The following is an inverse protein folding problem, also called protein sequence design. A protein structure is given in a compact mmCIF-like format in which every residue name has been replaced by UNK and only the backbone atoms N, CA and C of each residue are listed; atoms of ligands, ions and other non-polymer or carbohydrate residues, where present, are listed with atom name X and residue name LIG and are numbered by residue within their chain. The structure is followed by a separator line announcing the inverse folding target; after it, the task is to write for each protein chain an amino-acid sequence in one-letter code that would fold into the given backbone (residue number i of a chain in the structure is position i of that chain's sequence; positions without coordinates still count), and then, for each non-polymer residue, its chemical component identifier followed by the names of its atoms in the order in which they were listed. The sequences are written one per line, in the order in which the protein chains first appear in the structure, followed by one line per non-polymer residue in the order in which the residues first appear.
data_IF_406456815734
#
_entry.id   IF_406456815734
#
_cell.length_a   1.000
_cell.length_b   1.000
_cell.length_c   1.000
_cell.angle_alpha   90.00
_cell.angle_beta   90.00
_cell.angle_gamma   90.00
#
_symmetry.space_group_name_H-M   'P 1'
#
loop_
_entity.id
_entity.type
_entity.pdbx_description
1 polymer ?
#
# COMPACT_ATOMS: atom_id res chain seq x y z
N UNK A 1 -7.32 -3.04 15.00
CA UNK A 1 -8.18 -1.87 14.59
C UNK A 1 -9.65 -2.03 15.29
N UNK A 2 -10.59 -2.93 15.41
CA UNK A 2 -11.95 -2.73 16.18
C UNK A 2 -12.51 -2.06 17.47
N UNK A 3 -11.13 -2.32 18.41
CA UNK A 3 -10.99 -1.91 19.70
C UNK A 3 -11.05 0.09 19.15
N UNK A 4 -10.22 0.51 18.18
CA UNK A 4 -9.69 1.43 17.92
C UNK A 4 -10.23 2.58 17.33
N UNK A 5 -11.75 1.48 16.57
CA UNK A 5 -12.75 2.23 16.09
C UNK A 5 -13.50 2.62 16.89
N UNK A 6 -14.28 1.65 17.82
CA UNK A 6 -14.87 1.66 18.78
C UNK A 6 -14.43 2.99 19.45
N UNK A 7 -13.22 3.07 20.29
CA UNK A 7 -12.93 4.31 21.38
C UNK A 7 -13.25 5.56 20.48
N UNK A 8 -12.72 5.50 19.24
CA UNK A 8 -13.05 6.75 18.59
C UNK A 8 -13.83 7.26 18.19
N UNK A 9 -15.15 6.26 17.72
CA UNK A 9 -16.93 6.44 17.61
C UNK A 9 -17.15 6.99 19.43
N UNK A 10 -16.43 6.35 20.59
CA UNK A 10 -17.24 6.81 21.69
C UNK A 10 -17.12 8.08 22.08
N UNK A 11 -15.53 8.54 21.38
CA UNK A 11 -15.26 10.15 22.14
C UNK A 11 -15.91 11.02 21.05
N UNK A 12 -16.10 10.34 19.72
CA UNK A 12 -17.31 11.48 19.14
C UNK A 12 -18.68 11.55 19.31
N UNK A 13 -19.37 10.37 19.82
CA UNK A 13 -20.53 10.40 20.54
C UNK A 13 -20.48 11.52 21.75
N UNK A 14 -19.49 11.21 22.29
CA UNK A 14 -19.41 12.11 23.56
C UNK A 14 -19.59 13.25 23.47
N UNK A 15 -18.34 14.04 22.33
CA UNK A 15 -17.80 15.44 22.52
C UNK A 15 -19.22 16.07 21.36
N UNK A 16 -19.52 15.43 20.75
CA UNK A 16 -20.81 15.64 20.33
C UNK A 16 -22.32 15.94 21.11
N UNK A 17 -22.63 15.02 22.25
CA UNK A 17 -23.46 15.58 23.39
C UNK A 17 -23.38 16.23 24.36
N UNK A 18 -21.89 16.23 24.54
CA UNK A 18 -21.16 17.36 25.08
C UNK A 18 -21.46 19.04 24.29
N UNK A 19 -21.31 19.22 23.05
CA UNK A 19 -21.51 20.32 22.24
C UNK A 19 -22.84 20.34 21.79
N UNK A 20 -23.89 19.38 22.21
CA UNK A 20 -25.39 20.00 22.13
C UNK A 20 -25.60 20.80 23.39
N UNK A 21 -25.41 20.87 24.26
CA UNK A 21 -25.71 21.18 26.04
C UNK A 21 -24.83 22.44 25.97
N UNK A 22 -23.73 22.59 25.60
CA UNK A 22 -22.54 23.44 25.19
C UNK A 22 -23.12 24.94 24.16
N UNK A 23 -24.07 24.33 23.42
CA UNK A 23 -24.65 24.99 22.88
C UNK A 23 -25.96 26.28 22.83
N UNK A 24 -25.86 27.27 22.76
CA UNK A 24 -27.17 28.05 22.75
C UNK A 24 -27.40 28.89 21.76
N UNK A 25 -28.29 28.69 21.19
CA UNK A 25 -29.59 28.04 20.83
C UNK A 25 -29.13 26.59 20.61
N UNK A 26 -29.83 25.38 21.21
CA UNK A 26 -29.94 24.18 20.59
C UNK A 26 -29.74 24.23 19.45
N UNK A 27 -29.01 23.33 18.44
CA UNK A 27 -29.20 23.49 17.18
C UNK A 27 -29.36 21.89 17.32
N UNK A 28 -29.94 21.02 16.13
CA UNK A 28 -29.67 19.34 15.93
C UNK A 28 -28.50 19.68 15.14
N UNK A 29 -27.87 20.55 14.45
CA UNK A 29 -26.58 20.04 13.63
C UNK A 29 -25.65 20.11 14.66
N UNK A 30 -25.70 20.18 15.98
CA UNK A 30 -24.66 20.21 16.88
C UNK A 30 -24.37 18.89 16.91
N UNK A 31 -25.41 18.06 17.26
CA UNK A 31 -25.51 16.53 17.27
C UNK A 31 -24.39 15.72 16.35
N UNK A 32 -24.36 16.30 14.73
CA UNK A 32 -23.68 15.81 13.95
C UNK A 32 -22.73 14.70 14.18
N UNK A 33 -21.44 15.18 15.07
CA UNK A 33 -20.25 14.95 15.03
C UNK A 33 -20.83 13.20 16.44
N UNK A 34 -21.81 13.90 16.98
CA UNK A 34 -22.43 12.31 17.64
C UNK A 34 -23.33 11.31 16.77
N UNK A 35 -23.50 11.74 15.86
CA UNK A 35 -24.15 10.74 14.90
C UNK A 35 -23.33 10.32 13.70
N UNK A 36 -22.48 10.95 13.39
CA UNK A 36 -20.70 10.35 12.90
C UNK A 36 -20.11 9.19 14.08
N UNK A 37 -20.13 9.49 15.23
CA UNK A 37 -19.40 8.61 15.76
C UNK A 37 -20.10 7.19 16.72
N UNK A 38 -21.47 7.34 16.47
CA UNK A 38 -22.42 6.56 17.07
C UNK A 38 -22.57 5.56 15.16
N UNK A 39 -22.36 5.77 14.21
CA UNK A 39 -22.18 5.16 12.96
C UNK A 39 -20.70 4.39 13.29
N UNK A 40 -19.95 5.32 13.55
CA UNK A 40 -18.35 4.37 13.75
C UNK A 40 -18.30 3.15 14.53
N UNK A 41 -19.15 3.60 15.32
CA UNK A 41 -19.09 2.37 16.69
C UNK A 41 -20.06 1.34 16.15
N UNK A 42 -21.23 1.60 15.37
CA UNK A 42 -21.60 0.77 14.55
C UNK A 42 -20.78 -0.74 13.71
N UNK A 43 -20.15 0.52 13.38
CA UNK A 43 -18.86 -0.60 11.55
C UNK A 43 -17.93 -1.35 12.27
N UNK A 44 -17.31 -0.67 13.72
CA UNK A 44 -16.33 -1.13 14.46
C UNK A 44 -16.87 -2.56 15.24
N UNK A 45 -18.30 -2.59 15.63
CA UNK A 45 -18.92 -3.65 16.21
C UNK A 45 -19.23 -4.86 14.67
N UNK A 46 -19.19 -4.23 13.54
CA UNK A 46 -19.57 -5.24 12.15
C UNK A 46 -18.37 -5.24 11.71
N UNK A 47 -17.34 -4.95 11.97
CA UNK A 47 -16.04 -5.02 11.61
C UNK A 47 -15.25 -6.67 11.88
N UNK A 48 -15.60 -7.10 13.14
CA UNK A 48 -15.39 -9.21 12.86
C UNK A 48 -16.62 -9.62 12.30
N UNK A 49 -17.42 -9.37 12.18
CA UNK A 49 -18.49 -10.36 11.43
C UNK A 49 -18.67 -10.90 9.76
N UNK A 50 -17.86 -10.08 9.05
CA UNK A 50 -17.71 -10.14 7.56
C UNK A 50 -16.59 -10.31 6.93
N UNK A 51 -15.91 -11.67 6.78
CA UNK A 51 -15.09 -11.88 6.31
C UNK A 51 -14.82 -11.17 4.64
N UNK A 52 -15.87 -10.88 3.90
CA UNK A 52 -15.28 -10.60 2.60
C UNK A 52 -15.52 -8.91 2.43
N UNK A 53 -16.21 -8.02 3.12
CA UNK A 53 -16.27 -6.91 3.08
C UNK A 53 -15.63 -5.63 4.41
N UNK A 54 -14.73 -5.32 4.15
CA UNK A 54 -14.32 -4.48 6.06
C UNK A 54 -14.52 -3.79 5.89
N UNK A 55 -15.90 -3.85 7.10
CA UNK A 55 -16.92 -2.71 7.59
C UNK A 55 -15.87 -1.54 8.08
N UNK A 56 -14.67 -1.63 8.15
CA UNK A 56 -13.73 -0.44 8.80
C UNK A 56 -13.55 0.58 7.30
N UNK A 57 -13.61 0.54 6.60
CA UNK A 57 -13.84 1.40 5.06
C UNK A 57 -15.27 2.54 5.76
N UNK A 58 -15.93 1.79 5.82
CA UNK A 58 -17.03 2.50 6.39
C UNK A 58 -16.76 3.97 7.14
N UNK A 59 -15.95 3.07 8.66
CA UNK A 59 -15.57 3.95 9.60
C UNK A 59 -14.81 5.20 9.29
N UNK A 60 -13.89 4.50 8.18
CA UNK A 60 -12.94 5.82 7.96
C UNK A 60 -13.57 6.35 7.38
N UNK A 61 -14.95 6.51 5.75
CA UNK A 61 -15.91 7.05 5.28
C UNK A 61 -15.73 8.37 6.64
N UNK A 62 -16.68 7.83 7.37
CA UNK A 62 -17.34 8.62 8.33
C UNK A 62 -16.04 9.60 9.12
N UNK A 63 -14.94 9.08 9.44
CA UNK A 63 -13.91 9.91 9.71
C UNK A 63 -13.59 10.93 9.14
N UNK A 64 -13.29 11.02 7.34
CA UNK A 64 -13.10 11.84 6.45
C UNK A 64 -14.50 12.71 6.00
N UNK A 65 -15.58 12.82 6.11
CA UNK A 65 -16.92 13.34 6.68
C UNK A 65 -16.73 13.83 7.97
N UNK A 66 -15.99 13.57 8.76
CA UNK A 66 -16.00 14.08 9.91
C UNK A 66 -14.78 15.30 10.13
N UNK A 67 -13.74 14.77 9.36
CA UNK A 67 -12.95 15.78 9.23
C UNK A 67 -12.98 17.06 8.29
N UNK A 68 -13.82 17.05 7.38
CA UNK A 68 -14.34 17.80 6.36
C UNK A 68 -14.95 18.58 7.06
N UNK A 69 -16.52 17.77 7.32
CA UNK A 69 -16.93 19.07 8.61
C UNK A 69 -16.52 19.83 9.71
N UNK A 70 -15.05 19.32 10.24
CA UNK A 70 -13.99 20.53 10.82
C UNK A 70 -13.07 21.73 10.40
N UNK A 71 -13.31 21.45 8.66
CA UNK A 71 -12.52 22.51 8.12
C UNK A 71 -13.02 24.02 8.36
N UNK A 72 -14.30 24.23 8.59
CA UNK A 72 -14.89 25.76 9.09
C UNK A 72 -14.70 25.96 10.22
N UNK A 73 -14.47 25.37 11.14
CA UNK A 73 -14.02 25.47 12.54
C UNK A 73 -12.70 26.05 12.44
N UNK A 74 -12.06 25.23 11.82
CA UNK A 74 -10.42 25.29 12.09
C UNK A 74 -10.10 26.97 11.49
N UNK A 75 -10.63 27.18 10.22
CA UNK A 75 -10.58 28.51 9.56
C UNK A 75 -11.38 29.35 10.65
N UNK A 76 -12.07 29.41 11.24
CA UNK A 76 -12.20 30.23 12.67
C UNK A 76 -11.14 30.86 13.53
N UNK A 77 -10.72 29.46 14.02
CA UNK A 77 -9.63 29.40 14.98
C UNK A 77 -8.73 30.47 14.57
N UNK A 78 -8.72 30.37 13.20
CA UNK A 78 -7.43 30.80 12.38
C UNK A 78 -7.74 32.74 12.55
N UNK A 79 -8.84 33.23 12.08
CA UNK A 79 -9.37 33.91 12.15
C UNK A 79 -9.32 34.56 14.02
N UNK A 80 -9.83 34.14 14.72
CA UNK A 80 -9.31 34.33 16.13
C UNK A 80 -8.08 34.48 16.74
N UNK A 81 -7.30 33.86 16.37
CA UNK A 81 -5.92 34.25 16.79
C UNK A 81 -5.29 35.04 15.74
N UNK A 82 -5.45 35.42 14.78
CA UNK A 82 -5.34 36.69 13.63
C UNK A 82 -5.63 38.29 14.29
N UNK A 83 -6.35 37.92 15.55
CA UNK A 83 -7.38 39.02 16.11
C UNK A 83 -8.45 39.42 15.84
N UNK A 84 -8.88 38.84 14.62
CA UNK A 84 -10.47 39.00 14.04
C UNK A 84 -11.64 38.62 14.78
N UNK A 85 -12.53 39.66 14.99
CA UNK A 85 -13.62 39.66 15.57
C UNK A 85 -14.44 38.73 15.34
N UNK A 86 -14.91 37.18 15.58
CA UNK A 86 -15.70 35.82 15.33
C UNK A 86 -17.31 36.19 15.75
N UNK A 87 -17.95 35.89 14.94
CA UNK A 87 -19.46 36.27 15.46
C UNK A 87 -19.70 34.66 15.71
N UNK A 88 -18.68 33.87 16.36
CA UNK A 88 -18.87 32.43 16.98
C UNK A 88 -18.39 32.46 18.61
N UNK A 89 -19.21 32.24 19.25
CA UNK A 89 -18.25 31.95 20.64
C UNK A 89 -17.17 30.76 21.04
N UNK A 90 -16.01 31.35 21.42
CA UNK A 90 -14.67 31.05 21.47
C UNK A 90 -14.90 29.26 21.91
N UNK A 91 -16.26 28.67 22.78
CA UNK A 91 -16.37 28.01 23.06
C UNK A 91 -16.82 26.94 21.99
N UNK A 92 -17.09 26.87 21.12
CA UNK A 92 -17.63 26.45 20.04
C UNK A 92 -16.28 26.28 18.97
N UNK A 93 -15.52 26.96 19.13
CA UNK A 93 -14.25 26.82 17.93
C UNK A 93 -13.67 25.97 18.72
N UNK A 94 -12.98 25.55 19.99
CA UNK A 94 -12.49 24.42 20.69
C UNK A 94 -12.92 23.09 20.01
N UNK A 95 -13.80 23.11 20.23
CA UNK A 95 -14.91 21.38 20.12
C UNK A 95 -14.87 21.30 19.11
N UNK A 96 -14.92 22.20 18.00
CA UNK A 96 -14.79 21.40 16.90
C UNK A 96 -13.21 21.37 15.98
N UNK A 97 -12.44 22.04 16.85
CA UNK A 97 -10.35 22.25 16.17
C UNK A 97 -10.03 20.62 16.60
N UNK A 98 -10.87 20.34 18.74
CA UNK A 98 -10.63 18.89 19.07
C UNK A 98 -10.93 17.87 18.18
N UNK A 99 -12.39 17.91 17.73
CA UNK A 99 -12.53 16.93 16.67
C UNK A 99 -11.82 16.29 15.58
N UNK A 100 -11.30 17.53 15.07
CA UNK A 100 -10.60 17.52 13.54
C UNK A 100 -9.46 16.88 13.66
N UNK A 101 -8.70 17.29 14.83
CA UNK A 101 -7.05 16.48 15.50
C UNK A 101 -7.75 14.75 15.66
N UNK A 102 -8.63 14.97 16.65
CA UNK A 102 -9.07 13.36 16.67
C UNK A 102 -9.04 12.36 14.79
N UNK A 103 -10.03 13.03 14.23
CA UNK A 103 -9.95 12.53 13.02
C UNK A 103 -8.78 12.50 12.21
N UNK A 104 -7.78 13.30 12.45
CA UNK A 104 -6.65 13.29 11.67
C UNK A 104 -5.87 12.07 12.35
N UNK A 105 -5.41 12.13 13.45
CA UNK A 105 -5.03 10.89 14.27
C UNK A 105 -5.89 9.53 13.60
N UNK A 106 -6.89 9.12 13.70
CA UNK A 106 -7.32 8.01 13.45
C UNK A 106 -7.02 7.42 11.65
N UNK A 107 -7.68 8.92 10.93
CA UNK A 107 -7.39 8.47 9.44
C UNK A 107 -5.16 8.02 9.17
N UNK A 108 -4.82 8.58 10.37
CA UNK A 108 -2.71 8.53 9.80
C UNK A 108 -2.79 7.10 10.57
N UNK A 109 -3.45 6.54 11.86
CA UNK A 109 -3.38 5.22 12.23
C UNK A 109 -3.98 4.18 10.97
N UNK A 110 -4.85 4.73 10.33
CA UNK A 110 -5.43 3.69 9.18
C UNK A 110 -4.77 3.38 8.18
N UNK A 111 -4.27 4.62 7.65
CA UNK A 111 -3.03 4.34 6.13
C UNK A 111 -1.84 3.54 7.06
N UNK A 112 -1.55 4.19 8.26
CA UNK A 112 -0.39 3.13 8.35
C UNK A 112 -0.27 1.61 8.38
N UNK A 113 -1.90 1.50 9.22
CA UNK A 113 -1.68 0.05 9.14
C UNK A 113 -2.26 -0.22 7.71
N UNK A 114 -2.56 0.12 6.73
CA UNK A 114 -2.67 -0.43 5.77
C UNK A 114 -1.24 -0.76 4.80
N UNK A 115 -0.22 0.21 4.68
CA UNK A 115 0.65 0.62 4.98
C UNK A 115 1.61 -0.75 5.30
N UNK A 116 1.60 -1.02 6.30
CA UNK A 116 2.12 -2.36 6.82
C UNK A 116 1.84 -3.81 6.22
N UNK A 117 0.74 -3.55 6.40
CA UNK A 117 -0.39 -4.41 5.28
C UNK A 117 0.25 -5.22 3.96
N UNK A 118 0.38 -3.50 3.42
CA UNK A 118 0.21 -3.63 1.94
C UNK A 118 2.38 -4.40 1.66
N UNK A 119 2.88 -3.85 2.96
CA UNK A 119 4.76 -4.24 2.93
C UNK A 119 4.86 -5.21 2.81
N UNK A 120 3.95 -6.18 3.56
CA UNK A 120 3.43 -7.56 4.12
C UNK A 120 3.21 -8.81 2.88
N UNK A 121 2.36 -7.79 2.42
CA UNK A 121 1.46 -8.62 1.18
C UNK A 121 2.92 -8.34 -0.22
N UNK A 122 3.32 -7.66 -0.18
CA UNK A 122 4.81 -7.55 -1.28
C UNK A 122 5.52 -8.34 -0.74
N UNK A 123 6.17 -8.12 0.56
CA UNK A 123 6.99 -9.69 0.65
C UNK A 123 6.26 -11.03 0.72
N UNK A 124 5.17 -11.54 0.75
CA UNK A 124 4.46 -12.37 0.64
C UNK A 124 4.46 -12.87 -1.25
N UNK A 125 4.35 -11.94 -1.92
CA UNK A 125 4.32 -12.14 -3.26
C UNK A 125 5.77 -12.81 -4.05
N UNK A 126 6.63 -11.79 -3.46
CA UNK A 126 8.41 -11.85 -3.52
C UNK A 126 8.19 -13.35 -2.83
N UNK A 127 8.59 -13.88 -1.58
CA UNK A 127 8.38 -15.46 -1.30
C UNK A 127 7.69 -16.10 -2.34
N UNK A 128 6.37 -15.98 -2.85
CA UNK A 128 5.77 -17.22 -3.40
C UNK A 128 6.65 -16.97 -5.50
N UNK A 129 6.90 -15.78 -5.69
CA UNK A 129 7.63 -15.33 -6.93
C UNK A 129 8.40 -16.23 -7.09
N UNK A 130 9.44 -15.98 -6.01
CA UNK A 130 10.97 -16.92 -6.03
C UNK A 130 10.53 -18.43 -5.97
N UNK A 131 9.75 -19.06 -4.98
CA UNK A 131 9.40 -20.54 -4.85
C UNK A 131 9.19 -20.78 -6.34
N UNK A 132 7.95 -20.05 -7.02
CA UNK A 132 7.61 -20.27 -8.39
C UNK A 132 8.09 -20.28 -8.83
N UNK A 133 9.24 -19.71 -9.03
CA UNK A 133 10.52 -19.61 -10.08
C UNK A 133 10.60 -20.44 -10.33
N UNK A 134 11.67 -21.31 -9.11
CA UNK A 134 12.86 -22.07 -8.85
C UNK A 134 11.68 -23.39 -9.48
N UNK A 135 10.77 -23.74 -8.69
CA UNK A 135 9.74 -24.93 -9.09
C UNK A 135 9.89 -25.10 -10.63
N UNK A 136 9.04 -23.66 -11.09
CA UNK A 136 9.07 -23.83 -12.54
C UNK A 136 10.29 -23.69 -13.27
N UNK A 137 11.17 -23.21 -12.91
CA UNK A 137 12.43 -23.18 -13.92
C UNK A 137 12.99 -24.55 -13.49
N UNK A 138 12.95 -25.36 -12.68
CA UNK A 138 13.59 -27.06 -12.32
C UNK A 138 12.55 -27.83 -13.58
N UNK A 139 11.11 -27.87 -13.33
CA UNK A 139 10.52 -28.59 -13.69
C UNK A 139 10.90 -27.98 -15.68
N UNK A 140 10.79 -27.06 -16.02
CA UNK A 140 11.01 -26.32 -17.22
C UNK A 140 12.37 -27.04 -17.69
N UNK A 141 13.36 -27.14 -16.81
CA UNK A 141 14.41 -27.34 -17.23
C UNK A 141 15.03 -28.89 -17.13
N UNK A 142 14.38 -29.86 -16.62
CA UNK A 142 14.13 -31.00 -16.72
C UNK A 142 13.04 -31.58 -17.86
N UNK A 143 12.22 -30.98 -18.31
CA UNK A 143 10.89 -31.36 -19.16
C UNK A 143 11.31 -31.11 -20.13
N UNK A 144 12.19 -29.89 -20.66
CA UNK A 144 12.44 -29.23 -22.23
C UNK A 144 13.69 -29.13 -22.42
N UNK A 145 14.61 -29.19 -21.71
CA UNK A 145 16.02 -28.38 -21.80
C UNK A 145 17.01 -29.46 -21.98
N UNK A 146 16.46 -30.49 -21.02
CA UNK A 146 17.49 -31.78 -20.55
C UNK A 146 16.78 -32.75 -22.16
N UNK A 147 15.79 -33.06 -22.07
CA UNK A 147 15.35 -34.31 -23.32
C UNK A 147 15.99 -33.41 -24.87
N UNK A 148 15.66 -32.19 -24.87
CA UNK A 148 16.17 -31.66 -26.11
C UNK A 148 17.65 -31.61 -25.97
N UNK A 149 18.60 -31.49 -24.97
CA UNK A 149 20.05 -31.50 -24.93
C UNK A 149 20.85 -32.95 -25.03
N UNK A 150 19.95 -33.56 -24.70
CA UNK A 150 20.45 -34.84 -24.77
C UNK A 150 20.14 -35.27 -26.81
N UNK A 151 18.86 -35.30 -27.12
CA UNK A 151 18.72 -35.47 -28.84
C UNK A 151 19.67 -34.49 -29.28
N UNK A 152 19.93 -33.86 -29.35
CA UNK A 152 21.14 -32.64 -29.77
C UNK A 152 23.01 -33.14 -29.65
N UNK A 153 22.80 -33.81 -28.39
CA UNK A 153 24.05 -34.36 -27.66
C UNK A 153 24.06 -35.54 -28.80
N UNK A 154 22.81 -36.43 -28.82
CA UNK A 154 23.01 -37.28 -29.50
C UNK A 154 23.11 -37.34 -31.16
N UNK A 155 22.11 -36.66 -31.80
CA UNK A 155 22.05 -36.72 -32.99
C UNK A 155 23.16 -35.64 -34.04
N UNK A 156 23.50 -35.09 -33.27
CA UNK A 156 24.68 -34.04 -33.93
C UNK A 156 26.17 -33.78 -33.02
N UNK A 157 26.93 -33.76 -33.87
CA UNK A 157 28.47 -33.29 -33.03
C UNK A 157 28.56 -32.23 -33.70
N UNK A 158 28.46 -31.25 -32.91
CA UNK A 158 28.50 -29.59 -33.98
C UNK A 158 30.38 -29.30 -33.26
N UNK A 159 30.97 -29.91 -32.52
CA UNK A 159 32.07 -30.16 -32.05
C UNK A 159 33.40 -30.79 -32.79
N UNK A 160 32.03 -32.15 -33.82
CA UNK A 160 33.16 -33.37 -34.38
C UNK A 160 34.37 -33.79 -33.43
N UNK A 161 33.69 -34.25 -32.53
CA UNK A 161 34.39 -34.61 -31.02
C UNK A 161 34.17 -36.26 -31.40
N UNK A 162 33.39 -36.71 -31.57
CA UNK A 162 33.02 -37.99 -31.81
C UNK A 162 34.09 -38.86 -33.12
N UNK A 163 34.49 -38.04 -34.30
CA UNK A 163 35.15 -38.41 -34.92
C UNK A 163 36.91 -38.14 -34.76
N UNK A 164 37.59 -38.98 -34.40
CA UNK A 164 38.82 -38.57 -33.92
C UNK A 164 39.61 -38.30 -35.49
N UNK A 165 40.03 -37.31 -35.77
CA UNK A 165 40.63 -36.15 -36.38
C UNK A 165 41.99 -36.88 -37.01
N UNK A 166 42.44 -37.27 -38.37
CA UNK A 166 43.69 -38.21 -38.28
C UNK A 166 44.53 -37.01 -37.85
N UNK A 167 44.37 -35.72 -37.91
CA UNK A 167 45.42 -34.33 -37.60
C UNK A 167 44.50 -33.67 -36.52
N UNK A 168 45.67 -33.80 -35.55
CA UNK A 168 44.97 -32.94 -34.08
C UNK A 168 45.08 -31.70 -34.16
N UNK A 169 45.79 -31.12 -34.88
CA UNK A 169 46.29 -29.97 -35.53
C UNK A 169 45.19 -29.42 -36.44
N UNK A 170 43.89 -28.05 -36.56
CA UNK A 170 43.74 -27.84 -37.08
C UNK A 170 44.36 -27.14 -38.06
N UNK A 171 44.47 -26.45 -39.59
CA UNK A 171 45.08 -25.71 -40.07
C UNK A 171 44.17 -24.37 -39.51
N UNK A 172 44.45 -23.16 -38.83
CA UNK A 172 43.24 -22.16 -38.88
C UNK A 172 43.90 -21.21 -40.21
N UNK A 173 42.92 -20.48 -41.10
CA UNK A 173 42.87 -19.79 -42.50
C UNK A 173 43.47 -18.68 -41.16
N UNK A 174 44.74 -18.34 -41.52
CA UNK A 174 45.25 -17.26 -41.26
C UNK A 174 44.76 -15.93 -42.24
N UNK A 175 43.80 -14.63 -41.57
CA UNK A 175 43.92 -13.97 -42.89
C UNK A 175 45.13 -12.83 -43.31
N UNK A 176 45.59 -13.15 -42.35
CA UNK A 176 46.85 -11.88 -42.31
C UNK A 176 48.51 -12.52 -43.34
N UNK A 177 47.49 -12.25 -44.52
CA UNK A 177 48.55 -13.17 -45.90
C UNK A 177 49.23 -11.75 -46.28
N UNK A 178 48.77 -10.54 -46.33
CA UNK A 178 49.18 -8.96 -46.17
C UNK A 178 49.77 -8.43 -45.39
N UNK A 179 50.63 -7.09 -45.47
CA UNK A 179 51.34 -6.61 -44.67
C UNK A 179 50.18 -5.63 -44.54
N UNK A 180 49.28 -5.31 -45.45
CA UNK A 180 48.22 -4.09 -44.90
C UNK A 180 47.17 -5.03 -43.97
N UNK A 181 47.10 -6.34 -43.82
CA UNK A 181 46.74 -7.07 -42.61
C UNK A 181 46.79 -6.90 -41.29
N UNK A 182 48.31 -7.13 -41.71
CA UNK A 182 49.38 -7.24 -40.07
C UNK A 182 49.42 -5.78 -39.36
N UNK A 183 49.16 -4.84 -39.89
CA UNK A 183 49.13 -3.10 -39.90
C UNK A 183 47.60 -2.84 -39.01
N UNK A 184 46.09 -3.59 -39.40
CA UNK A 184 45.48 -3.60 -38.73
C UNK A 184 45.14 -4.41 -37.54
N UNK A 185 46.03 -4.86 -36.80
CA UNK A 185 46.01 -5.55 -36.00
C UNK A 185 46.59 -5.12 -34.21
N UNK A 186 47.33 -4.30 -34.96
CA UNK A 186 48.23 -3.11 -33.78
C UNK A 186 47.91 -2.11 -34.41
#
# INVERSE_FOLDING_TARGET
MKLLTILFGIILTLLGAWNYTASQPANLWALTPALYGALAILFGFLAGKWEHKHPLYGAVMMAILTLLSSLRGMWNLFILLSGGATAMPAQLIYIRSLRGILSVLFIGAAILLIKNFWQNWKAFGQFLGDWLARVLLTIFYFTVFLPFGIGVRLFSDPLAIKTRPDKLWRPRPTGDKTLEDLQRQF
#
